data_IF_774864684784
#
_entry.id   IF_774864684784
#
_cell.length_a   1.000
_cell.length_b   1.000
_cell.length_c   1.000
_cell.angle_alpha   90.00
_cell.angle_beta   90.00
_cell.angle_gamma   90.00
#
_symmetry.space_group_name_H-M   'P 1'
#
loop_
_entity.id
_entity.type
_entity.pdbx_description
1 polymer ?
#
# COMPACT_ATOMS: atom_id res chain seq x y z
N UNK A 1 -52.97 -34.08 -5.34
CA UNK A 1 -54.37 -34.00 -6.22
C UNK A 1 -54.86 -32.28 -5.15
N UNK A 2 -54.87 -31.23 -5.75
CA UNK A 2 -54.69 -30.79 -7.12
C UNK A 2 -54.36 -29.50 -6.84
N UNK A 3 -53.78 -28.95 -7.23
CA UNK A 3 -53.46 -28.12 -8.02
C UNK A 3 -53.79 -26.55 -8.25
N UNK A 4 -53.10 -25.25 -8.23
CA UNK A 4 -53.26 -23.89 -9.04
C UNK A 4 -53.50 -23.06 -8.00
N UNK A 5 -53.21 -21.67 -8.60
CA UNK A 5 -52.97 -21.18 -9.59
C UNK A 5 -51.85 -19.83 -9.36
N UNK A 6 -51.10 -19.22 -10.68
CA UNK A 6 -50.57 -18.14 -11.06
C UNK A 6 -51.74 -16.74 -10.60
N UNK A 7 -49.84 -15.65 -10.28
CA UNK A 7 -51.12 -14.36 -10.22
C UNK A 7 -49.15 -13.87 -10.35
N UNK A 8 -49.69 -13.36 -12.24
CA UNK A 8 -48.59 -12.47 -12.95
C UNK A 8 -48.64 -10.61 -12.12
N UNK A 9 -48.01 -10.00 -12.81
CA UNK A 9 -47.97 -8.41 -12.95
C UNK A 9 -47.62 -7.33 -12.43
N UNK A 10 -46.41 -6.59 -12.16
CA UNK A 10 -45.99 -5.22 -11.94
C UNK A 10 -44.39 -5.13 -12.03
N UNK A 11 -44.35 -4.79 -13.37
CA UNK A 11 -43.06 -3.84 -13.78
C UNK A 11 -43.79 -2.10 -13.40
N UNK A 12 -43.03 -1.21 -12.55
CA UNK A 12 -42.54 -0.29 -12.97
C UNK A 12 -41.23 0.21 -13.84
N UNK A 13 -41.82 1.70 -14.64
CA UNK A 13 -41.13 1.71 -15.83
C UNK A 13 -40.21 2.62 -15.24
N UNK A 14 -39.02 2.93 -14.89
CA UNK A 14 -38.06 4.13 -14.93
C UNK A 14 -37.73 4.90 -16.18
N UNK A 15 -38.33 6.64 -16.17
CA UNK A 15 -37.99 7.23 -17.22
C UNK A 15 -36.91 7.69 -17.73
N UNK A 16 -36.29 6.94 -18.98
CA UNK A 16 -34.89 7.47 -19.70
C UNK A 16 -34.93 9.17 -19.80
N UNK A 17 -34.15 9.85 -19.06
CA UNK A 17 -33.97 10.77 -19.95
C UNK A 17 -32.40 11.35 -20.63
N UNK A 18 -32.77 11.33 -21.88
CA UNK A 18 -31.74 11.44 -22.75
C UNK A 18 -31.52 13.17 -23.14
N UNK A 19 -29.99 13.44 -22.64
CA UNK A 19 -29.68 14.79 -23.58
C UNK A 19 -28.17 13.96 -23.48
N UNK A 20 -27.93 14.33 -24.95
CA UNK A 20 -27.07 14.06 -25.63
C UNK A 20 -25.88 15.41 -25.75
N UNK A 21 -24.83 14.06 -26.79
CA UNK A 21 -23.74 15.64 -27.60
C UNK A 21 -22.39 15.79 -26.84
N UNK A 22 -21.65 15.18 -27.93
CA UNK A 22 -20.71 15.65 -28.53
C UNK A 22 -19.11 16.13 -27.32
N UNK A 23 -18.40 14.97 -27.27
CA UNK A 23 -17.00 15.55 -28.17
C UNK A 23 -16.21 14.63 -28.34
N UNK A 24 -15.75 14.44 -29.62
CA UNK A 24 -14.57 13.05 -30.16
C UNK A 24 -13.61 13.75 -29.63
N UNK A 25 -12.65 12.86 -28.44
CA UNK A 25 -11.58 12.86 -27.99
C UNK A 25 -11.34 11.66 -27.72
N UNK A 26 -10.53 11.24 -29.10
CA UNK A 26 -9.34 10.06 -29.24
C UNK A 26 -8.00 10.42 -28.73
N UNK A 27 -8.08 10.61 -27.34
CA UNK A 27 -6.57 10.73 -26.92
C UNK A 27 -5.35 9.43 -28.17
N UNK A 28 -4.96 10.14 -28.81
CA UNK A 28 -3.72 9.36 -29.90
C UNK A 28 -2.62 8.39 -29.17
N UNK A 29 -2.37 7.38 -29.19
CA UNK A 29 -1.18 6.64 -28.70
C UNK A 29 0.10 7.81 -28.75
N UNK A 30 0.29 8.72 -27.69
CA UNK A 30 1.53 9.18 -27.69
C UNK A 30 3.13 7.84 -27.75
N UNK A 31 3.02 7.30 -28.51
CA UNK A 31 4.64 6.65 -28.55
C UNK A 31 5.26 7.26 -27.69
N UNK A 32 5.76 7.03 -26.57
CA UNK A 32 6.67 7.34 -25.45
C UNK A 32 7.88 6.08 -25.58
N UNK A 33 8.56 5.64 -26.65
CA UNK A 33 10.19 4.63 -26.24
C UNK A 33 10.39 5.04 -25.61
N UNK A 34 10.47 4.16 -24.57
CA UNK A 34 10.81 4.23 -23.49
C UNK A 34 11.61 2.34 -23.30
N UNK A 35 12.70 1.87 -24.02
CA UNK A 35 13.68 0.93 -23.60
C UNK A 35 12.77 0.02 -22.28
N UNK A 36 12.64 -1.55 -22.63
CA UNK A 36 12.78 -2.53 -21.67
C UNK A 36 13.54 -2.26 -20.52
N UNK A 37 12.59 -1.41 -19.86
CA UNK A 37 12.79 -1.41 -18.22
C UNK A 37 11.98 -2.92 -17.53
N UNK A 38 12.59 -3.26 -17.32
CA UNK A 38 12.60 -5.01 -16.54
C UNK A 38 11.34 -4.72 -15.44
N UNK A 39 10.54 -5.17 -15.79
CA UNK A 39 9.13 -4.98 -15.07
C UNK A 39 9.48 -6.27 -13.75
N UNK A 40 9.81 -5.07 -12.73
CA UNK A 40 10.24 -6.07 -11.24
C UNK A 40 8.66 -7.08 -11.02
N UNK A 41 8.66 -8.15 -10.67
CA UNK A 41 7.95 -9.07 -9.57
C UNK A 41 8.45 -9.57 -8.05
N UNK A 42 7.23 -9.58 -7.11
CA UNK A 42 7.55 -9.87 -6.11
C UNK A 42 6.83 -10.97 -5.80
N UNK A 43 7.47 -11.90 -5.25
CA UNK A 43 7.34 -13.36 -4.95
C UNK A 43 7.76 -13.57 -3.38
N UNK A 44 6.84 -14.28 -2.43
CA UNK A 44 7.18 -14.63 -1.48
C UNK A 44 7.83 -15.50 -1.17
N UNK A 45 9.04 -14.56 -0.29
CA UNK A 45 10.15 -15.15 0.40
C UNK A 45 9.62 -16.72 0.89
N UNK A 46 9.14 -17.75 1.38
CA UNK A 46 9.09 -18.80 1.87
C UNK A 46 8.40 -19.91 0.65
N UNK A 47 7.56 -19.60 -0.32
CA UNK A 47 7.01 -20.39 -1.17
C UNK A 47 7.32 -20.03 -2.87
N UNK A 48 7.78 -18.84 -2.79
CA UNK A 48 7.80 -18.16 -4.23
C UNK A 48 6.76 -18.13 -5.00
N UNK A 49 5.34 -17.65 -4.63
CA UNK A 49 4.24 -17.82 -5.19
C UNK A 49 4.34 -16.24 -5.56
N UNK A 50 3.85 -16.01 -6.56
CA UNK A 50 3.85 -14.62 -7.25
C UNK A 50 2.85 -13.65 -6.40
N UNK A 51 3.38 -12.42 -5.81
CA UNK A 51 2.14 -11.77 -5.17
C UNK A 51 1.75 -9.98 -5.72
N UNK A 52 2.58 -9.81 -6.25
CA UNK A 52 2.44 -8.50 -7.13
C UNK A 52 3.35 -8.45 -8.26
N UNK A 53 3.35 -7.19 -9.02
CA UNK A 53 4.23 -6.81 -9.74
C UNK A 53 5.09 -5.06 -9.36
N UNK A 54 5.79 -4.55 -9.67
CA UNK A 54 6.23 -3.20 -9.53
C UNK A 54 5.07 -1.78 -9.41
N UNK A 55 4.30 -2.02 -10.16
CA UNK A 55 3.61 -1.59 -10.93
C UNK A 55 2.20 -1.21 -9.87
N UNK A 56 1.99 -2.32 -9.13
CA UNK A 56 1.18 -2.59 -7.76
C UNK A 56 1.40 -1.91 -6.69
N UNK A 57 2.65 -1.17 -6.43
CA UNK A 57 3.69 -0.58 -5.75
C UNK A 57 3.39 0.99 -5.46
N UNK A 58 2.47 1.24 -4.22
CA UNK A 58 2.33 2.80 -4.14
C UNK A 58 3.99 3.63 -3.69
N UNK A 59 4.19 4.60 -4.77
CA UNK A 59 5.27 5.33 -3.97
C UNK A 59 4.73 6.17 -2.99
N UNK A 60 5.87 6.45 -2.46
CA UNK A 60 5.57 7.43 -0.97
C UNK A 60 7.06 8.08 -0.64
N UNK A 61 7.08 9.05 -0.35
CA UNK A 61 8.04 9.61 -0.37
C UNK A 61 9.05 10.07 1.05
N UNK A 62 10.58 9.22 1.20
CA UNK A 62 10.50 9.85 2.71
C UNK A 62 10.77 11.48 2.89
N UNK A 63 10.90 12.34 2.28
CA UNK A 63 10.41 13.76 2.86
C UNK A 63 8.82 14.16 3.26
N UNK A 64 8.03 13.42 3.03
CA UNK A 64 6.55 13.91 3.21
C UNK A 64 6.91 14.07 4.66
N UNK A 65 6.76 12.90 5.14
CA UNK A 65 7.01 12.68 6.65
C UNK A 65 7.83 13.84 7.32
N UNK A 66 8.55 14.18 7.12
CA UNK A 66 9.68 15.23 7.55
C UNK A 66 9.40 16.38 7.58
N UNK A 67 8.55 17.29 6.66
CA UNK A 67 7.53 18.27 6.52
C UNK A 67 6.60 18.17 7.85
N UNK A 68 6.20 17.22 8.26
CA UNK A 68 5.08 17.38 9.17
C UNK A 68 5.05 16.69 10.52
N UNK A 69 5.93 16.14 10.83
CA UNK A 69 6.37 15.69 12.13
C UNK A 69 6.87 16.70 13.55
N UNK A 70 6.36 16.63 14.38
CA UNK A 70 6.67 17.15 15.63
C UNK A 70 7.23 15.87 16.53
N UNK A 71 8.24 15.46 16.37
CA UNK A 71 9.11 14.49 17.08
C UNK A 71 8.45 14.39 18.81
N UNK A 72 7.73 13.54 18.56
CA UNK A 72 7.40 13.08 20.15
C UNK A 72 8.73 11.88 20.19
N UNK A 73 9.57 12.20 20.66
CA UNK A 73 10.27 11.17 21.82
C UNK A 73 9.87 10.37 22.67
N UNK A 74 9.37 9.44 22.50
CA UNK A 74 8.76 8.73 23.72
C UNK A 74 10.04 7.84 24.74
N UNK A 75 10.38 9.08 25.58
CA UNK A 75 11.64 8.62 26.44
C UNK A 75 11.30 10.33 27.28
N UNK A 76 10.83 10.72 28.33
CA UNK A 76 10.97 11.85 28.64
C UNK A 76 12.27 11.85 29.60
N UNK A 77 12.94 12.79 29.88
CA UNK A 77 13.71 12.77 30.68
C UNK A 77 13.66 12.38 32.26
N UNK A 78 14.29 11.36 32.53
CA UNK A 78 14.16 11.46 34.44
C UNK A 78 14.54 12.79 34.81
N UNK A 79 13.63 13.60 35.34
CA UNK A 79 13.98 14.86 36.14
C UNK A 79 15.50 14.45 37.13
N UNK A 80 16.50 14.81 37.32
CA UNK A 80 17.09 15.11 38.25
C UNK A 80 17.09 16.63 38.26
N UNK A 81 17.25 17.11 39.69
CA UNK A 81 17.18 18.57 39.75
C UNK A 81 18.61 18.74 39.61
N UNK A 82 19.25 19.66 39.41
CA UNK A 82 20.65 20.10 39.10
C UNK A 82 20.79 21.30 38.81
N UNK A 83 20.69 22.65 39.38
CA UNK A 83 21.21 24.46 39.15
C UNK A 83 22.69 24.13 38.29
N UNK A 84 23.05 24.80 37.23
CA UNK A 84 24.16 25.03 37.25
C UNK A 84 24.21 25.93 35.54
N UNK A 85 24.24 27.37 35.77
CA UNK A 85 24.81 27.94 34.98
C UNK A 85 26.02 27.84 34.10
N UNK A 86 26.46 27.43 33.04
CA UNK A 86 27.84 27.95 32.38
C UNK A 86 27.46 27.41 30.86
N UNK A 87 28.29 28.52 30.01
CA UNK A 87 27.95 29.09 28.71
C UNK A 87 28.85 27.79 27.83
N UNK A 88 28.31 28.48 26.34
CA UNK A 88 28.80 28.00 25.45
C UNK A 88 28.98 26.70 24.80
N UNK A 89 28.10 26.78 23.84
CA UNK A 89 27.79 25.25 23.13
C UNK A 89 26.96 25.33 21.85
N UNK A 90 27.36 25.85 20.67
CA UNK A 90 27.01 26.16 19.45
C UNK A 90 26.58 24.44 19.11
N UNK A 91 25.46 24.21 19.17
CA UNK A 91 24.50 23.02 18.71
C UNK A 91 24.00 23.11 17.53
N UNK A 92 25.09 22.88 16.58
CA UNK A 92 24.66 23.38 15.51
C UNK A 92 23.35 22.45 14.81
N UNK A 93 22.54 23.25 14.53
CA UNK A 93 20.85 22.61 13.83
C UNK A 93 21.98 21.40 12.59
N UNK A 94 21.77 20.09 13.36
CA UNK A 94 22.19 19.22 12.58
C UNK A 94 20.88 19.29 11.13
N UNK A 95 21.34 20.11 10.28
CA UNK A 95 21.29 20.17 9.08
C UNK A 95 21.28 18.30 8.64
N UNK A 96 20.44 17.21 9.07
CA UNK A 96 20.22 16.22 8.71
C UNK A 96 20.32 16.46 7.01
N UNK A 97 21.67 16.42 6.20
CA UNK A 97 21.64 17.09 4.59
C UNK A 97 20.85 16.04 4.14
N UNK A 98 20.21 17.07 3.32
CA UNK A 98 19.24 16.89 2.19
C UNK A 98 19.55 15.26 1.37
N UNK A 99 20.70 15.12 0.95
CA UNK A 99 21.46 13.73 0.90
C UNK A 99 20.86 12.12 1.51
N UNK A 100 21.05 12.71 2.90
CA UNK A 100 20.58 11.24 3.89
C UNK A 100 18.88 11.08 3.93
N UNK A 101 18.11 11.97 3.31
CA UNK A 101 17.02 11.88 3.49
C UNK A 101 16.50 11.41 1.89
N UNK A 102 17.27 11.33 0.85
CA UNK A 102 17.02 11.04 -0.73
C UNK A 102 17.37 9.68 -0.76
N UNK A 103 18.33 9.39 0.28
CA UNK A 103 18.78 7.58 0.39
C UNK A 103 17.79 6.69 1.16
N UNK A 104 16.76 7.22 1.75
CA UNK A 104 16.52 6.39 2.91
C UNK A 104 15.92 5.18 2.19
N UNK A 105 16.04 4.00 1.72
CA UNK A 105 15.54 3.44 1.26
C UNK A 105 14.57 2.77 1.77
N UNK A 106 13.22 2.54 1.78
CA UNK A 106 11.93 1.99 2.55
C UNK A 106 12.11 0.66 2.64
N UNK A 107 11.85 0.09 3.69
CA UNK A 107 12.03 -1.10 3.87
C UNK A 107 10.39 -1.73 4.26
N UNK A 108 9.66 -1.17 3.34
CA UNK A 108 8.31 -0.98 3.52
C UNK A 108 7.79 -0.73 2.12
N UNK A 109 6.69 -1.85 1.07
CA UNK A 109 6.23 -1.82 0.22
C UNK A 109 4.58 -1.78 0.49
N UNK A 110 4.07 -0.47 -0.25
CA UNK A 110 2.72 -0.21 0.23
C UNK A 110 1.83 -0.72 -1.05
N UNK A 111 1.27 -1.08 -0.89
CA UNK A 111 -0.08 -1.76 -2.33
C UNK A 111 -1.14 -0.72 -2.37
N UNK A 112 -1.79 -1.01 -3.24
CA UNK A 112 -3.44 -0.73 -3.36
C UNK A 112 -4.05 -1.59 -3.57
N UNK A 113 -5.12 -2.16 -2.50
CA UNK A 113 -6.31 -3.01 -2.20
C UNK A 113 -6.94 -2.85 -3.68
N UNK A 114 -7.44 -1.75 -4.53
CA UNK A 114 -8.35 -2.38 -5.40
C UNK A 114 -7.57 -2.82 -6.26
N UNK A 115 -6.31 -2.88 -6.92
CA UNK A 115 -5.30 -3.78 -7.18
C UNK A 115 -5.02 -4.56 -6.85
N UNK A 116 -4.82 -5.02 -5.84
CA UNK A 116 -3.98 -6.13 -5.23
C UNK A 116 -5.56 -7.07 -4.21
N UNK A 117 -6.65 -7.05 -4.84
CA UNK A 117 -7.49 -7.64 -3.68
C UNK A 117 -6.88 -8.53 -2.72
N UNK A 118 -6.27 -9.53 -2.97
CA UNK A 118 -5.74 -10.56 -2.57
C UNK A 118 -5.15 -10.10 -0.62
N UNK A 119 -4.88 -8.53 -0.86
CA UNK A 119 -4.42 -8.69 0.19
C UNK A 119 -5.77 -7.86 1.40
N UNK A 120 -6.79 -7.90 0.83
CA UNK A 120 -7.93 -7.84 2.00
C UNK A 120 -9.08 -9.10 1.58
N UNK A 121 -8.11 -10.51 0.62
CA UNK A 121 -9.46 -11.40 1.06
C UNK A 121 -9.52 -12.17 2.45
N UNK A 122 -8.49 -12.34 3.00
CA UNK A 122 -7.96 -13.13 4.57
C UNK A 122 -9.01 -12.64 4.99
N UNK A 123 -9.35 -10.73 5.16
CA UNK A 123 -9.82 -10.13 6.16
C UNK A 123 -11.24 -9.90 5.83
N UNK A 124 -11.45 -9.86 4.58
CA UNK A 124 -13.19 -10.28 4.30
C UNK A 124 -13.33 -11.46 4.80
N UNK A 125 -13.14 -12.75 4.39
CA UNK A 125 -13.25 -13.72 4.74
C UNK A 125 -13.43 -14.29 6.19
N UNK A 126 -12.86 -13.00 7.30
CA UNK A 126 -12.45 -13.45 8.63
C UNK A 126 -14.03 -12.35 9.37
N UNK A 127 -14.27 -11.97 8.71
CA UNK A 127 -15.30 -10.67 8.83
C UNK A 127 -16.75 -11.32 8.45
N UNK A 128 -16.68 -12.37 7.17
CA UNK A 128 -17.51 -12.85 7.01
C UNK A 128 -18.35 -13.95 7.66
N UNK A 129 -17.17 -15.01 8.15
CA UNK A 129 -16.99 -16.15 8.78
C UNK A 129 -17.02 -16.06 10.21
N UNK A 130 -16.69 -14.97 10.63
CA UNK A 130 -16.62 -14.84 12.28
C UNK A 130 -15.45 -15.41 13.12
N UNK A 131 -14.50 -15.85 12.12
CA UNK A 131 -13.45 -16.42 12.02
C UNK A 131 -11.98 -15.67 12.57
N UNK A 132 -11.45 -15.75 13.55
CA UNK A 132 -10.46 -15.16 14.38
C UNK A 132 -9.10 -14.96 13.38
N UNK A 133 -9.12 -13.86 12.45
CA UNK A 133 -7.60 -13.51 12.18
C UNK A 133 -7.45 -12.32 12.68
N UNK A 134 -6.18 -11.69 13.32
CA UNK A 134 -5.40 -10.78 13.92
C UNK A 134 -5.84 -10.09 12.83
N UNK A 135 -6.87 -8.97 12.70
CA UNK A 135 -6.94 -8.33 12.11
C UNK A 135 -5.94 -7.50 10.79
N UNK A 136 -5.35 -7.19 11.72
CA UNK A 136 -4.05 -6.25 10.73
C UNK A 136 -3.31 -6.88 10.43
N UNK A 137 -2.89 -8.23 10.34
CA UNK A 137 -2.02 -8.92 9.42
C UNK A 137 -1.90 -9.23 8.37
N UNK A 138 -1.19 -9.67 7.24
CA UNK A 138 -1.22 -9.70 5.67
C UNK A 138 -0.63 -11.40 5.62
N UNK A 139 -1.19 -11.84 5.19
CA UNK A 139 -0.19 -13.34 5.16
C UNK A 139 -0.03 -13.73 3.71
N UNK A 140 0.27 -14.60 3.34
CA UNK A 140 0.75 -15.23 1.77
C UNK A 140 -0.43 -15.54 1.17
N UNK A 141 -1.09 -15.77 0.12
CA UNK A 141 -2.62 -16.30 -0.13
C UNK A 141 -2.24 -17.86 -0.56
N UNK A 142 -1.40 -18.26 -0.43
CA UNK A 142 -0.79 -19.78 -0.97
C UNK A 142 -0.88 -20.72 0.53
N UNK A 143 -2.45 -21.32 0.25
CA UNK A 143 -3.22 -21.90 1.24
C UNK A 143 -2.04 -22.98 2.43
N UNK A 144 -0.91 -23.45 1.72
CA UNK A 144 0.24 -24.36 2.24
C UNK A 144 1.40 -23.88 2.82
N UNK A 145 1.10 -22.12 2.37
CA UNK A 145 2.38 -21.39 3.44
C UNK A 145 2.52 -20.38 4.69
N UNK A 146 1.16 -19.68 4.28
CA UNK A 146 0.17 -18.73 5.01
C UNK A 146 1.15 -18.02 6.06
N UNK A 147 2.80 -17.54 5.93
CA UNK A 147 3.58 -16.75 5.82
C UNK A 147 3.08 -15.47 6.16
N UNK A 148 3.34 -14.81 7.26
CA UNK A 148 2.90 -13.62 7.80
C UNK A 148 3.93 -12.64 6.50
N UNK A 149 3.40 -11.75 5.64
CA UNK A 149 4.03 -10.42 4.56
C UNK A 149 3.98 -9.48 5.24
N UNK A 150 3.27 -9.18 5.71
CA UNK A 150 3.18 -7.98 6.64
C UNK A 150 2.00 -7.25 7.38
N UNK A 151 1.25 -6.12 7.54
CA UNK A 151 0.22 -5.73 8.28
C UNK A 151 -0.56 -4.47 7.02
N UNK A 152 -1.77 -4.82 7.90
CA UNK A 152 -2.30 -3.69 7.14
C UNK A 152 -3.60 -2.54 7.96
N UNK A 153 -4.11 -1.86 7.18
CA UNK A 153 -5.03 -0.33 8.46
C UNK A 153 -5.43 0.15 7.55
N UNK A 154 -6.70 0.54 7.53
CA UNK A 154 -7.54 1.48 6.25
C UNK A 154 -7.17 2.28 6.45
N UNK A 155 -6.98 3.12 7.97
CA UNK A 155 -6.76 4.57 8.36
C UNK A 155 -5.49 4.86 8.25
N UNK A 156 -4.68 4.11 7.69
CA UNK A 156 -3.34 4.50 7.43
C UNK A 156 -2.62 3.74 8.56
N UNK A 157 -0.70 4.58 8.22
CA UNK A 157 -0.17 4.14 9.13
C UNK A 157 1.27 4.97 8.82
N UNK A 158 2.13 5.33 10.15
CA UNK A 158 3.42 5.82 9.42
C UNK A 158 4.20 4.91 9.02
N UNK A 159 5.25 5.32 7.73
CA UNK A 159 6.20 4.36 7.53
C UNK A 159 7.61 4.89 8.24
N UNK A 160 8.77 3.71 8.32
CA UNK A 160 9.81 4.09 8.44
C UNK A 160 10.55 5.04 8.38
N UNK A 161 10.45 5.49 6.87
CA UNK A 161 10.78 7.21 6.34
C UNK A 161 9.79 8.69 6.94
N UNK A 162 8.89 7.84 7.50
CA UNK A 162 7.88 8.78 8.10
C UNK A 162 7.08 9.53 7.50
N UNK A 163 6.65 9.11 6.39
CA UNK A 163 5.67 9.40 5.38
C UNK A 163 4.41 8.82 5.59
N UNK A 164 3.07 9.31 5.69
CA UNK A 164 2.31 8.57 5.80
C UNK A 164 1.50 7.81 4.72
N UNK A 165 0.95 7.03 4.98
CA UNK A 165 -0.01 6.20 4.29
C UNK A 165 -1.08 5.86 4.47
N UNK A 166 -2.23 5.88 3.49
CA UNK A 166 -3.50 5.96 3.61
C UNK A 166 -4.17 5.11 2.30
N UNK A 167 -4.80 3.82 1.99
CA UNK A 167 -4.89 2.58 3.24
C UNK A 167 -3.40 2.33 2.79
N UNK A 168 -3.06 1.47 4.24
CA UNK A 168 -1.55 0.89 4.69
C UNK A 168 -1.82 -0.44 4.75
N UNK A 169 -1.72 -1.10 3.10
CA UNK A 169 -1.12 -2.12 3.13
C UNK A 169 0.22 -2.47 2.72
N UNK A 170 0.41 -2.77 3.83
CA UNK A 170 2.21 -2.63 4.26
C UNK A 170 2.63 -4.31 4.25
N UNK A 171 3.64 -4.31 2.28
CA UNK A 171 4.33 -5.71 2.84
C UNK A 171 5.63 -5.09 3.44
N UNK A 172 6.38 -6.14 4.13
CA UNK A 172 7.63 -6.14 4.46
C UNK A 172 8.94 -6.64 3.34
N UNK A 173 9.68 -5.99 3.12
CA UNK A 173 10.98 -6.04 1.93
C UNK A 173 11.50 -7.78 2.29
N UNK A 174 11.81 -7.79 3.90
CA UNK A 174 12.54 -9.04 4.26
C UNK A 174 11.41 -10.31 4.22
N UNK A 175 10.28 -9.97 3.38
CA UNK A 175 9.16 -11.24 3.28
C UNK A 175 8.51 -11.09 2.04
N UNK A 176 9.63 -11.02 1.01
CA UNK A 176 9.57 -11.11 -0.54
C UNK A 176 10.92 -11.19 -1.17
N UNK A 177 10.89 -11.85 -2.56
CA UNK A 177 12.19 -11.76 -3.24
C UNK A 177 11.62 -10.50 -4.55
N UNK A 178 12.53 -9.93 -4.85
CA UNK A 178 12.38 -8.83 -6.19
C UNK A 178 13.40 -9.88 -7.13
N UNK A 179 11.91 -9.73 -8.37
CA UNK A 179 12.42 -10.97 -9.48
C UNK A 179 12.65 -9.80 -10.46
N UNK A 180 14.15 -9.28 -11.71
CA UNK A 180 13.42 -8.68 -12.27
C UNK A 180 12.72 -10.07 -13.56
N UNK A 181 11.99 -9.30 -14.34
CA UNK A 181 11.44 -9.87 -15.21
C UNK A 181 12.00 -9.25 -16.44
N UNK A 182 13.28 -10.93 -17.20
CA UNK A 182 13.81 -10.66 -18.20
C UNK A 182 12.73 -9.64 -19.18
N UNK A 183 13.38 -8.65 -20.24
CA UNK A 183 12.61 -7.99 -21.28
C UNK A 183 12.92 -9.02 -22.13
N UNK A 184 11.52 -9.08 -22.75
CA UNK A 184 11.47 -10.25 -23.91
C UNK A 184 12.58 -10.15 -25.17
N UNK A 185 13.01 -10.74 -25.67
CA UNK A 185 14.22 -10.37 -27.33
C UNK A 185 13.50 -9.63 -27.65
N UNK A 186 13.89 -9.08 -28.44
CA UNK A 186 13.65 -7.65 -29.38
C UNK A 186 13.70 -8.71 -30.50
N UNK A 187 12.54 -9.19 -31.36
CA UNK A 187 12.32 -9.92 -32.65
C UNK A 187 12.96 -9.52 -33.79
#
# INVERSE_FOLDING_TARGET
>A
MDAEAEARRGAPAEPVVAVGGGDAHSPHPTGEEGAARHRASYTCRRCRALLFAESDVVPHDPLDGAKKTFKYRRGGPSRRDGDGDDDNGSGGSGAISDAAAATATCTSLFLDPDQTPWVVADVHEASVNGAAVEPDTLYCPNPRCRAKLGTQSWTGSQCSCGAWVTPAFRIHARAVDKMLCPAAPAQ
#
